data_IF_475472239057
#
_entry.id   IF_475472239057
#
_cell.length_a   1.000
_cell.length_b   1.000
_cell.length_c   1.000
_cell.angle_alpha   90.00
_cell.angle_beta   90.00
_cell.angle_gamma   90.00
#
_symmetry.space_group_name_H-M   'P 1'
#
loop_
_entity.id
_entity.type
_entity.pdbx_description
1 polymer ?
#
# COMPACT_ATOMS: atom_id res chain seq x y z
N UNK A 1 -80.80 -56.08 -73.94
CA UNK A 1 -81.56 -55.37 -75.31
C UNK A 1 -80.93 -56.54 -76.21
N UNK A 2 -81.74 -56.75 -77.13
CA UNK A 2 -81.24 -57.63 -78.12
C UNK A 2 -81.38 -57.22 -79.55
N UNK A 3 -80.29 -58.26 -80.47
CA UNK A 3 -80.18 -57.81 -82.20
C UNK A 3 -78.45 -57.55 -82.10
N UNK A 4 -77.81 -58.33 -82.19
CA UNK A 4 -78.28 -59.63 -84.32
C UNK A 4 -76.79 -59.22 -84.88
N UNK A 5 -75.59 -59.56 -85.36
CA UNK A 5 -75.69 -60.83 -86.03
C UNK A 5 -75.33 -60.87 -87.52
N UNK A 6 -74.45 -59.86 -88.29
CA UNK A 6 -74.65 -60.53 -89.37
C UNK A 6 -72.86 -60.98 -89.41
N UNK A 7 -72.34 -61.33 -89.50
CA UNK A 7 -71.54 -62.59 -90.42
C UNK A 7 -70.94 -62.66 -92.22
N UNK A 8 -69.59 -62.92 -92.14
CA UNK A 8 -68.96 -63.68 -93.25
C UNK A 8 -67.56 -63.04 -93.36
N UNK A 9 -66.70 -63.44 -94.16
CA UNK A 9 -66.52 -65.00 -93.76
C UNK A 9 -64.81 -64.85 -94.60
N UNK A 10 -63.87 -66.20 -94.27
CA UNK A 10 -62.77 -66.46 -95.01
C UNK A 10 -61.61 -65.93 -93.78
N UNK A 11 -61.08 -66.69 -93.58
CA UNK A 11 -60.39 -68.06 -93.63
C UNK A 11 -58.87 -68.19 -93.75
N UNK A 12 -58.44 -67.70 -93.46
CA UNK A 12 -56.51 -67.87 -93.89
C UNK A 12 -55.95 -68.60 -92.61
N UNK A 13 -56.28 -69.67 -92.87
CA UNK A 13 -55.04 -70.80 -92.21
C UNK A 13 -54.34 -70.75 -92.57
N UNK A 14 -53.18 -70.39 -91.44
CA UNK A 14 -51.92 -70.24 -91.18
C UNK A 14 -50.78 -71.42 -91.83
N UNK A 15 -49.78 -71.02 -92.53
CA UNK A 15 -49.27 -72.19 -93.24
C UNK A 15 -48.43 -72.67 -92.34
N UNK A 16 -48.46 -74.28 -92.28
CA UNK A 16 -47.50 -74.74 -91.32
C UNK A 16 -46.57 -75.01 -91.56
N UNK A 17 -45.04 -74.25 -90.85
CA UNK A 17 -43.80 -74.66 -91.22
C UNK A 17 -43.18 -75.84 -90.90
N UNK A 18 -42.46 -76.58 -92.00
CA UNK A 18 -42.29 -77.96 -91.53
C UNK A 18 -40.50 -77.80 -91.65
N UNK A 19 -39.98 -77.68 -90.46
CA UNK A 19 -38.83 -78.00 -90.37
C UNK A 19 -38.26 -79.19 -90.83
N UNK A 20 -37.68 -79.46 -91.34
CA UNK A 20 -37.02 -80.89 -92.23
C UNK A 20 -35.24 -80.55 -91.14
N UNK A 21 -35.18 -81.34 -90.06
CA UNK A 21 -33.39 -81.51 -89.48
C UNK A 21 -33.50 -83.10 -90.36
N UNK A 22 -32.19 -83.12 -91.52
CA UNK A 22 -31.36 -83.94 -91.98
C UNK A 22 -30.13 -84.42 -90.82
N UNK A 23 -30.15 -85.53 -90.39
CA UNK A 23 -28.82 -86.02 -89.99
C UNK A 23 -28.76 -87.49 -90.24
N UNK A 24 -27.77 -87.71 -90.84
CA UNK A 24 -27.67 -89.24 -91.62
C UNK A 24 -28.69 -89.71 -92.32
N UNK A 25 -28.80 -91.33 -91.46
CA UNK A 25 -29.74 -91.81 -92.33
C UNK A 25 -31.07 -91.98 -91.63
N UNK A 26 -31.62 -90.75 -90.32
CA UNK A 26 -32.62 -90.37 -90.12
C UNK A 26 -33.06 -89.14 -90.36
N UNK A 27 -34.03 -89.01 -90.96
CA UNK A 27 -35.09 -87.67 -91.32
C UNK A 27 -36.32 -87.73 -90.33
N UNK A 28 -36.37 -86.67 -89.17
CA UNK A 28 -36.98 -86.41 -88.38
C UNK A 28 -37.63 -85.00 -88.69
N UNK A 29 -39.28 -84.87 -88.98
CA UNK A 29 -39.67 -83.96 -89.35
C UNK A 29 -40.49 -83.25 -87.96
N UNK A 30 -40.61 -82.00 -87.48
CA UNK A 30 -40.98 -81.49 -86.49
C UNK A 30 -41.88 -80.35 -86.99
N UNK A 31 -43.36 -80.30 -86.51
CA UNK A 31 -43.98 -79.35 -86.96
C UNK A 31 -43.83 -78.46 -85.64
N UNK A 32 -43.80 -77.81 -86.25
CA UNK A 32 -43.95 -75.84 -85.18
C UNK A 32 -46.02 -75.67 -85.66
N UNK A 33 -46.42 -75.91 -84.71
CA UNK A 33 -48.04 -75.24 -84.73
C UNK A 33 -47.72 -73.69 -84.10
N UNK A 34 -48.65 -73.22 -84.58
CA UNK A 34 -48.33 -71.37 -84.12
C UNK A 34 -48.48 -71.31 -82.78
N UNK A 35 -48.98 -72.06 -81.82
CA UNK A 35 -49.14 -71.99 -80.28
C UNK A 35 -47.93 -72.01 -79.64
N UNK A 36 -47.11 -73.08 -79.95
CA UNK A 36 -45.93 -73.47 -79.84
C UNK A 36 -44.43 -71.54 -79.42
N UNK A 37 -44.79 -71.51 -80.74
CA UNK A 37 -44.38 -69.98 -80.96
C UNK A 37 -44.75 -69.10 -80.38
N UNK A 38 -46.22 -68.66 -79.97
CA UNK A 38 -46.24 -68.06 -78.88
C UNK A 38 -45.78 -68.14 -77.53
N UNK A 39 -45.76 -69.50 -77.22
CA UNK A 39 -45.31 -69.94 -75.66
C UNK A 39 -43.93 -69.81 -75.95
N UNK A 40 -43.17 -69.86 -76.53
CA UNK A 40 -41.45 -69.63 -76.50
C UNK A 40 -41.69 -67.83 -76.79
N UNK A 41 -42.32 -67.17 -77.02
CA UNK A 41 -42.12 -65.92 -77.18
C UNK A 41 -42.94 -65.25 -75.97
N UNK A 42 -43.58 -65.56 -75.25
CA UNK A 42 -43.91 -65.46 -74.08
C UNK A 42 -42.85 -65.60 -72.72
N UNK A 43 -42.51 -66.64 -73.09
CA UNK A 43 -41.51 -67.21 -72.08
C UNK A 43 -40.06 -66.24 -72.16
N UNK A 44 -39.24 -65.95 -73.62
CA UNK A 44 -38.62 -64.94 -74.04
C UNK A 44 -39.01 -63.20 -73.06
N UNK A 45 -40.60 -63.26 -73.45
CA UNK A 45 -41.05 -61.56 -73.03
C UNK A 45 -40.66 -61.80 -71.78
N UNK A 46 -41.28 -62.78 -71.17
CA UNK A 46 -41.40 -62.96 -69.52
C UNK A 46 -39.85 -62.44 -68.82
N UNK A 47 -39.01 -63.17 -69.48
CA UNK A 47 -37.62 -63.46 -68.87
C UNK A 47 -36.75 -62.05 -69.79
N UNK A 48 -37.34 -61.40 -70.65
CA UNK A 48 -36.43 -60.27 -70.78
C UNK A 48 -37.05 -59.21 -70.41
N UNK A 49 -38.61 -59.08 -69.57
CA UNK A 49 -39.13 -57.77 -68.61
C UNK A 49 -38.48 -58.32 -66.88
N UNK A 50 -38.35 -59.84 -67.13
CA UNK A 50 -37.75 -60.25 -65.05
C UNK A 50 -36.09 -59.39 -65.71
N UNK A 51 -35.59 -59.86 -66.42
CA UNK A 51 -34.01 -59.56 -66.51
C UNK A 51 -33.82 -57.88 -66.31
N UNK A 52 -34.88 -57.29 -67.38
CA UNK A 52 -35.15 -55.33 -67.27
C UNK A 52 -35.59 -55.03 -65.83
N UNK A 53 -36.47 -55.78 -65.06
CA UNK A 53 -36.38 -55.46 -63.63
C UNK A 53 -35.64 -55.73 -62.80
N UNK A 54 -34.58 -56.53 -62.74
CA UNK A 54 -33.43 -57.15 -62.11
C UNK A 54 -32.46 -55.98 -62.56
N UNK A 55 -32.35 -55.50 -63.64
CA UNK A 55 -31.04 -54.75 -63.94
C UNK A 55 -31.56 -53.46 -63.40
N UNK A 56 -32.64 -52.15 -63.37
CA UNK A 56 -33.57 -51.71 -63.02
C UNK A 56 -33.43 -51.52 -61.57
N UNK A 57 -33.54 -52.87 -60.66
CA UNK A 57 -33.58 -52.56 -59.19
C UNK A 57 -32.13 -52.41 -58.99
N UNK A 58 -31.07 -52.94 -59.09
CA UNK A 58 -29.88 -52.83 -59.13
C UNK A 58 -29.45 -51.57 -59.00
N UNK A 59 -29.77 -50.92 -60.19
CA UNK A 59 -29.66 -49.44 -60.89
C UNK A 59 -29.66 -48.72 -59.56
N UNK A 60 -31.08 -48.72 -59.27
CA UNK A 60 -32.06 -47.89 -58.30
C UNK A 60 -31.57 -48.21 -56.87
N UNK A 61 -31.20 -49.33 -56.03
CA UNK A 61 -30.67 -49.92 -54.86
C UNK A 61 -29.17 -48.68 -54.68
N UNK A 62 -28.26 -49.44 -56.39
CA UNK A 62 -27.03 -48.78 -55.95
C UNK A 62 -27.17 -46.77 -55.79
N UNK A 63 -27.95 -46.56 -56.71
CA UNK A 63 -28.29 -44.77 -56.14
C UNK A 63 -28.53 -44.64 -55.00
N UNK A 64 -29.65 -45.10 -54.54
CA UNK A 64 -30.47 -45.66 -52.62
C UNK A 64 -29.77 -45.41 -51.82
N UNK A 65 -28.68 -46.56 -51.66
CA UNK A 65 -27.27 -47.12 -50.93
C UNK A 65 -26.27 -45.87 -51.12
N UNK A 66 -26.23 -45.15 -52.37
CA UNK A 66 -25.29 -44.17 -52.35
C UNK A 66 -25.56 -42.70 -51.75
N UNK A 67 -26.80 -42.26 -51.86
CA UNK A 67 -27.64 -41.46 -51.30
C UNK A 67 -27.78 -41.20 -50.51
N UNK A 68 -27.89 -42.43 -49.49
CA UNK A 68 -28.00 -42.71 -47.67
C UNK A 68 -26.75 -42.96 -47.29
N UNK A 69 -25.78 -43.06 -47.80
CA UNK A 69 -24.46 -43.09 -47.36
C UNK A 69 -23.61 -41.78 -47.77
N UNK A 70 -24.18 -41.42 -48.76
CA UNK A 70 -23.41 -39.93 -48.80
C UNK A 70 -24.23 -39.00 -47.91
N UNK A 71 -24.93 -39.14 -47.56
CA UNK A 71 -26.49 -38.38 -46.50
C UNK A 71 -25.57 -38.52 -44.92
N UNK A 72 -25.09 -39.76 -44.74
CA UNK A 72 -24.62 -39.98 -43.18
C UNK A 72 -22.82 -39.63 -43.44
N UNK A 73 -22.27 -39.63 -44.51
CA UNK A 73 -21.10 -39.01 -44.31
C UNK A 73 -20.99 -37.50 -44.35
N UNK A 74 -21.83 -36.66 -45.00
CA UNK A 74 -21.93 -35.70 -45.01
C UNK A 74 -22.20 -34.86 -43.34
N UNK A 75 -23.36 -35.77 -42.56
CA UNK A 75 -23.65 -35.70 -41.57
C UNK A 75 -22.85 -35.74 -40.61
N UNK A 76 -21.82 -37.05 -40.79
CA UNK A 76 -20.67 -36.88 -39.98
C UNK A 76 -19.52 -36.02 -40.10
N UNK A 77 -19.38 -35.60 -41.45
CA UNK A 77 -18.09 -34.89 -41.06
C UNK A 77 -18.77 -33.11 -40.41
N UNK A 78 -20.01 -32.61 -41.27
CA UNK A 78 -20.77 -32.02 -40.53
C UNK A 78 -20.36 -31.81 -38.46
N UNK A 79 -20.86 -32.81 -38.16
CA UNK A 79 -20.90 -32.83 -36.45
C UNK A 79 -18.75 -33.30 -36.36
N UNK A 80 -18.03 -33.61 -37.06
CA UNK A 80 -16.64 -33.65 -37.31
C UNK A 80 -15.85 -31.90 -36.82
N UNK A 81 -16.73 -30.94 -38.02
CA UNK A 81 -16.49 -29.81 -37.89
C UNK A 81 -17.03 -28.71 -36.40
N UNK A 82 -18.20 -29.70 -36.30
CA UNK A 82 -18.45 -28.88 -34.85
C UNK A 82 -17.97 -29.21 -33.98
N UNK A 83 -17.18 -30.43 -33.68
CA UNK A 83 -16.59 -31.09 -32.86
C UNK A 83 -15.39 -30.36 -32.91
N UNK A 84 -14.83 -30.28 -34.22
CA UNK A 84 -13.56 -29.39 -34.27
C UNK A 84 -14.05 -28.31 -33.68
N UNK A 85 -15.02 -27.44 -34.00
CA UNK A 85 -14.70 -25.61 -33.75
C UNK A 85 -15.35 -25.28 -32.40
N UNK A 86 -15.98 -26.14 -32.05
CA UNK A 86 -16.38 -26.54 -30.46
C UNK A 86 -14.92 -26.56 -29.61
N UNK A 87 -14.08 -27.49 -30.36
CA UNK A 87 -12.87 -28.18 -29.14
C UNK A 87 -12.05 -26.62 -29.06
N UNK A 88 -11.56 -25.77 -30.77
CA UNK A 88 -10.96 -24.75 -30.49
C UNK A 88 -11.76 -23.37 -30.08
N UNK A 89 -12.72 -23.65 -29.55
CA UNK A 89 -13.49 -22.60 -29.05
C UNK A 89 -13.15 -22.72 -27.33
N UNK A 90 -13.12 -24.21 -26.89
CA UNK A 90 -12.83 -24.63 -25.27
C UNK A 90 -12.00 -24.18 -25.45
N UNK A 91 -10.64 -24.67 -26.35
CA UNK A 91 -8.65 -24.36 -25.79
C UNK A 91 -8.73 -22.91 -26.08
N UNK A 92 -8.99 -22.08 -26.84
CA UNK A 92 -9.25 -20.64 -26.74
C UNK A 92 -9.19 -20.07 -25.69
N UNK A 93 -10.38 -20.25 -25.26
CA UNK A 93 -11.03 -19.73 -23.44
C UNK A 93 -10.50 -20.02 -22.81
N UNK A 94 -9.79 -21.72 -22.03
CA UNK A 94 -8.97 -22.34 -21.29
C UNK A 94 -8.07 -21.21 -21.54
N UNK A 95 -7.19 -21.43 -22.67
CA UNK A 95 -6.13 -20.66 -23.06
C UNK A 95 -5.99 -18.96 -22.39
N UNK A 96 -6.89 -18.31 -22.15
CA UNK A 96 -7.44 -16.87 -22.19
C UNK A 96 -7.39 -17.14 -20.59
N UNK A 97 -7.98 -18.06 -19.58
CA UNK A 97 -8.60 -17.97 -18.84
C UNK A 97 -7.15 -18.30 -17.86
N UNK A 98 -6.20 -19.15 -18.24
CA UNK A 98 -4.93 -19.30 -17.53
C UNK A 98 -4.10 -18.53 -17.77
N UNK A 99 -3.97 -17.37 -18.93
CA UNK A 99 -3.41 -16.45 -19.12
C UNK A 99 -3.70 -15.53 -17.78
N UNK A 100 -4.87 -15.06 -18.02
CA UNK A 100 -5.56 -14.00 -17.06
C UNK A 100 -5.21 -14.40 -15.27
N UNK A 101 -5.27 -15.71 -15.26
CA UNK A 101 -5.11 -15.94 -14.08
C UNK A 101 -3.59 -16.14 -13.54
N UNK A 102 -2.25 -16.20 -14.15
CA UNK A 102 -1.10 -16.14 -14.55
C UNK A 102 -1.07 -14.41 -14.41
N UNK A 103 -1.36 -13.68 -14.97
CA UNK A 103 -1.97 -12.25 -14.56
C UNK A 103 -1.98 -11.63 -13.41
N UNK A 104 -3.07 -12.03 -12.87
CA UNK A 104 -3.74 -11.52 -11.66
C UNK A 104 -2.64 -12.13 -10.69
N UNK A 105 -2.43 -13.59 -10.48
CA UNK A 105 -1.27 -14.09 -9.53
C UNK A 105 0.18 -13.54 -9.29
N UNK A 106 0.69 -13.21 -10.49
CA UNK A 106 1.92 -12.28 -10.35
C UNK A 106 1.31 -10.30 -9.57
N UNK A 107 0.23 -10.12 -10.38
CA UNK A 107 -0.13 -8.83 -9.56
C UNK A 107 -0.30 -8.89 -7.92
N UNK A 108 -0.90 -9.99 -7.85
CA UNK A 108 -1.20 -10.28 -6.05
C UNK A 108 -0.08 -10.39 -5.76
N UNK A 109 1.26 -11.31 -6.28
CA UNK A 109 2.83 -11.35 -5.58
C UNK A 109 3.23 -10.11 -5.19
N UNK A 110 2.77 -9.23 -6.50
CA UNK A 110 3.87 -7.49 -6.23
C UNK A 110 2.54 -7.48 -5.71
N UNK A 111 1.47 -7.26 -5.01
CA UNK A 111 1.08 -5.85 -3.93
C UNK A 111 1.47 -6.47 -2.66
N UNK A 112 1.28 -8.24 -2.43
CA UNK A 112 1.98 -8.83 -0.83
C UNK A 112 3.47 -8.30 -0.88
N UNK A 113 4.12 -8.23 -1.54
CA UNK A 113 5.73 -7.83 -2.11
C UNK A 113 5.38 -5.68 -0.99
N UNK A 114 4.44 -5.08 -2.11
CA UNK A 114 4.59 -4.32 -1.59
C UNK A 114 4.07 -3.97 -0.27
N UNK A 115 2.85 -4.95 0.20
CA UNK A 115 2.49 -4.78 1.25
C UNK A 115 3.24 -4.72 2.38
N UNK A 116 4.08 -6.03 2.17
CA UNK A 116 4.91 -6.15 3.26
C UNK A 116 6.30 -5.27 3.38
N UNK A 117 6.79 -4.60 2.67
CA UNK A 117 7.90 -3.41 2.30
C UNK A 117 7.28 -2.25 3.41
N UNK A 118 5.52 -2.07 3.09
CA UNK A 118 5.21 -0.92 3.55
C UNK A 118 4.85 -1.32 5.06
N UNK A 119 4.45 -2.68 5.79
CA UNK A 119 4.73 -3.16 7.07
C UNK A 119 5.56 -2.62 7.70
N UNK A 120 7.03 -3.27 6.75
CA UNK A 120 7.94 -3.31 7.83
C UNK A 120 8.42 -2.17 8.15
N UNK A 121 8.51 -1.24 6.64
CA UNK A 121 8.86 0.34 6.84
C UNK A 121 7.72 1.28 8.18
N UNK A 122 6.56 0.81 8.57
CA UNK A 122 5.61 1.01 9.39
C UNK A 122 5.81 1.05 11.19
N UNK A 123 6.64 -0.53 10.86
CA UNK A 123 7.40 -0.77 12.32
C UNK A 123 8.17 -0.16 12.58
N UNK A 124 9.44 0.21 11.59
CA UNK A 124 10.52 1.05 11.77
C UNK A 124 10.20 2.71 12.32
N UNK A 125 9.12 3.16 11.62
CA UNK A 125 8.46 4.18 12.04
C UNK A 125 7.94 4.45 13.02
N UNK A 126 7.48 3.74 13.98
CA UNK A 126 6.50 3.27 15.15
C UNK A 126 7.59 3.60 15.90
N UNK A 127 8.87 3.34 16.08
CA UNK A 127 10.12 3.29 16.94
C UNK A 127 10.61 4.73 17.29
N UNK A 128 10.57 5.64 15.95
CA UNK A 128 10.47 7.13 15.87
C UNK A 128 10.06 7.88 16.16
N UNK A 129 8.58 7.37 16.03
CA UNK A 129 7.66 8.05 16.35
C UNK A 129 7.58 8.31 18.18
N UNK A 130 7.46 7.20 18.99
CA UNK A 130 7.66 7.28 20.05
C UNK A 130 8.83 8.14 20.30
N UNK A 131 10.01 7.76 19.83
CA UNK A 131 10.88 8.52 20.34
C UNK A 131 10.72 9.96 19.56
N UNK A 132 9.74 10.57 18.74
CA UNK A 132 9.45 11.98 18.38
C UNK A 132 8.70 13.03 19.51
N UNK A 133 7.79 11.39 20.47
CA UNK A 133 6.77 12.22 21.15
C UNK A 133 7.58 11.93 22.65
N UNK A 134 8.80 11.31 22.82
CA UNK A 134 9.66 11.11 23.92
C UNK A 134 10.41 12.92 24.17
N UNK A 135 10.53 13.03 23.04
CA UNK A 135 11.64 14.19 22.69
C UNK A 135 10.12 15.34 22.39
N UNK A 136 8.87 15.27 22.87
CA UNK A 136 8.44 16.54 23.34
C UNK A 136 7.59 16.71 21.54
N UNK A 137 7.69 16.73 20.82
CA UNK A 137 6.88 16.62 19.04
C UNK A 137 5.98 15.78 19.40
N UNK A 138 4.91 16.45 18.51
CA UNK A 138 3.31 16.06 18.42
C UNK A 138 3.64 14.92 17.58
N UNK A 139 3.27 13.82 17.71
CA UNK A 139 3.22 12.66 16.82
C UNK A 139 2.13 12.64 16.06
N UNK A 140 2.21 13.02 14.59
CA UNK A 140 0.76 12.85 14.05
C UNK A 140 0.24 11.47 13.88
N UNK A 141 -1.05 10.74 13.92
CA UNK A 141 -1.26 9.99 13.76
C UNK A 141 -1.10 9.17 12.60
N UNK A 142 -0.43 8.25 12.15
CA UNK A 142 0.19 7.46 11.03
C UNK A 142 -0.88 6.73 10.28
N UNK A 143 -1.32 7.07 9.47
CA UNK A 143 -2.29 6.31 8.47
C UNK A 143 -1.89 4.69 8.22
N UNK A 144 -2.94 4.21 9.10
CA UNK A 144 -2.44 2.68 9.19
C UNK A 144 -2.93 1.78 7.52
N UNK A 145 -2.27 1.02 6.97
CA UNK A 145 -2.28 -0.04 6.21
C UNK A 145 -4.14 -0.07 6.25
N UNK A 146 -5.17 -0.34 6.45
CA UNK A 146 -6.16 -0.32 6.33
C UNK A 146 -7.04 -0.79 5.16
N UNK A 147 -7.33 -2.16 4.84
CA UNK A 147 -7.91 -2.64 3.91
C UNK A 147 -9.07 -2.21 3.60
N UNK A 148 -9.21 -0.89 3.25
CA UNK A 148 -10.60 -0.56 2.47
C UNK A 148 -11.50 -1.47 2.00
N UNK A 149 -12.30 -2.26 2.37
CA UNK A 149 -13.33 -3.06 2.25
C UNK A 149 -13.83 -2.52 0.62
N UNK A 150 -13.44 -2.51 -0.66
CA UNK A 150 -13.97 -2.10 -1.39
C UNK A 150 -15.56 -1.42 -1.19
N UNK A 151 -15.94 -0.13 -1.42
CA UNK A 151 -17.28 -0.25 -1.74
C UNK A 151 -17.68 -0.39 -2.53
N UNK A 152 -18.67 -1.34 -2.37
CA UNK A 152 -19.91 -1.90 -3.23
C UNK A 152 -20.26 -1.09 -4.16
N UNK A 153 -19.99 -0.23 -4.77
CA UNK A 153 -20.20 0.44 -6.27
C UNK A 153 -21.65 -0.31 -6.41
N UNK A 154 -22.94 0.16 -6.23
CA UNK A 154 -24.21 0.12 -6.31
C UNK A 154 -23.97 -1.32 -7.33
N UNK A 155 -24.05 -2.27 -6.90
CA UNK A 155 -24.49 -3.38 -7.64
C UNK A 155 -26.00 -2.93 -7.70
N UNK A 156 -26.87 -2.95 -8.73
CA UNK A 156 -28.21 -2.86 -9.35
C UNK A 156 -28.54 -4.24 -8.95
N UNK A 157 -28.90 -4.64 -7.47
CA UNK A 157 -29.47 -5.58 -7.13
C UNK A 157 -30.68 -6.18 -7.66
N UNK A 158 -30.25 -7.41 -8.30
CA UNK A 158 -31.69 -7.97 -8.88
C UNK A 158 -32.34 -8.62 -8.10
N UNK A 159 -32.44 -8.56 -6.21
CA UNK A 159 -32.84 -8.90 -5.57
C UNK A 159 -33.59 -7.90 -4.66
N UNK A 160 -34.18 -6.85 -5.57
CA UNK A 160 -35.89 -6.11 -4.98
C UNK A 160 -36.89 -6.04 -5.97
N UNK A 161 -37.49 -7.13 -6.73
CA UNK A 161 -38.96 -6.88 -7.29
C UNK A 161 -39.00 -6.45 -7.96
N UNK A 162 -38.65 -5.71 -8.82
CA UNK A 162 -38.31 -4.86 -10.09
C UNK A 162 -38.19 -5.43 -11.14
N UNK A 163 -37.54 -6.72 -11.21
CA UNK A 163 -37.66 -7.52 -12.44
C UNK A 163 -38.83 -7.78 -12.98
N UNK A 164 -39.36 -8.04 -12.14
CA UNK A 164 -40.88 -9.07 -12.54
C UNK A 164 -41.71 -8.16 -13.01
N UNK A 165 -41.74 -6.60 -12.68
CA UNK A 165 -42.86 -5.48 -12.72
C UNK A 165 -42.29 -5.11 -14.29
N UNK A 166 -41.21 -5.43 -14.93
CA UNK A 166 -40.87 -5.16 -16.16
C UNK A 166 -41.35 -5.75 -16.98
N UNK A 167 -41.44 -7.35 -16.69
CA UNK A 167 -41.81 -8.23 -17.73
C UNK A 167 -42.98 -8.34 -17.76
N UNK A 168 -44.03 -8.21 -16.20
CA UNK A 168 -45.66 -7.76 -16.45
C UNK A 168 -45.80 -6.66 -17.55
N UNK A 169 -45.05 -5.87 -17.54
CA UNK A 169 -45.45 -4.45 -18.37
C UNK A 169 -45.25 -4.90 -20.24
N UNK A 170 -44.39 -6.24 -19.98
CA UNK A 170 -43.77 -6.83 -21.50
C UNK A 170 -45.00 -7.61 -22.00
N UNK A 171 -45.81 -8.50 -20.94
CA UNK A 171 -46.60 -8.78 -21.09
C UNK A 171 -48.26 -8.63 -21.23
N UNK A 172 -48.60 -7.89 -20.83
CA UNK A 172 -49.73 -6.81 -21.06
C UNK A 172 -50.04 -6.18 -22.03
N UNK A 173 -50.63 -6.53 -22.91
CA UNK A 173 -50.40 -6.06 -23.89
C UNK A 173 -51.05 -4.69 -24.52
N UNK A 174 -50.84 -3.81 -25.42
CA UNK A 174 -51.04 -3.13 -26.25
C UNK A 174 -50.30 -2.24 -27.09
N UNK A 175 -49.29 -2.84 -28.39
CA UNK A 175 -49.21 -1.87 -29.28
C UNK A 175 -49.15 -2.72 -30.58
N UNK A 176 -50.05 -2.44 -31.67
CA UNK A 176 -50.44 -2.70 -32.75
C UNK A 176 -49.17 -3.66 -33.96
N UNK A 177 -50.01 -4.49 -34.35
CA UNK A 177 -48.83 -5.51 -35.46
C UNK A 177 -48.36 -4.46 -36.28
N UNK A 178 -47.27 -4.73 -36.44
CA UNK A 178 -46.33 -5.00 -38.55
C UNK A 178 -45.74 -6.03 -38.49
N UNK A 179 -45.80 -6.81 -39.33
CA UNK A 179 -45.01 -7.75 -39.74
C UNK A 179 -44.00 -7.84 -39.87
N UNK A 180 -43.39 -9.38 -39.79
CA UNK A 180 -41.86 -9.23 -39.53
C UNK A 180 -40.95 -9.60 -40.60
N UNK A 181 -40.04 -9.18 -40.93
CA UNK A 181 -39.15 -9.66 -41.64
C UNK A 181 -37.98 -10.50 -40.98
N UNK A 182 -37.97 -11.36 -41.04
CA UNK A 182 -37.02 -12.21 -39.92
C UNK A 182 -35.67 -12.78 -40.99
N UNK A 183 -34.65 -11.81 -40.30
CA UNK A 183 -33.10 -12.23 -40.41
C UNK A 183 -32.65 -12.51 -38.90
N UNK A 184 -32.42 -13.47 -38.69
CA UNK A 184 -32.04 -13.99 -37.40
C UNK A 184 -30.55 -13.49 -37.32
N UNK A 185 -30.35 -12.39 -36.85
CA UNK A 185 -29.22 -12.33 -36.40
C UNK A 185 -29.38 -12.65 -34.75
N UNK A 186 -28.40 -13.94 -34.53
CA UNK A 186 -27.37 -14.13 -33.15
C UNK A 186 -26.97 -12.67 -32.92
N UNK A 187 -27.48 -11.55 -32.52
CA UNK A 187 -26.90 -10.77 -31.83
C UNK A 187 -26.29 -10.89 -30.63
N UNK A 188 -24.96 -11.15 -30.48
CA UNK A 188 -24.50 -11.59 -28.98
C UNK A 188 -24.98 -10.69 -28.38
N UNK A 189 -25.09 -10.52 -27.29
CA UNK A 189 -25.16 -9.56 -25.70
C UNK A 189 -24.06 -9.79 -25.68
N UNK A 190 -23.05 -8.95 -25.34
CA UNK A 190 -22.12 -8.90 -24.50
C UNK A 190 -22.60 -9.35 -22.87
N UNK A 191 -22.51 -10.38 -22.37
CA UNK A 191 -22.82 -10.47 -20.97
C UNK A 191 -21.60 -10.84 -20.46
N UNK A 192 -21.77 -9.84 -19.37
CA UNK A 192 -21.06 -9.86 -17.90
C UNK A 192 -19.33 -9.30 -18.24
N UNK A 193 -19.37 -8.17 -17.45
CA UNK A 193 -17.68 -7.47 -17.07
C UNK A 193 -16.55 -8.87 -16.90
N UNK A 194 -15.54 -8.96 -17.62
CA UNK A 194 -14.54 -10.20 -17.07
C UNK A 194 -13.75 -10.09 -16.01
N UNK A 195 -13.68 -10.90 -15.49
CA UNK A 195 -13.19 -11.42 -14.18
C UNK A 195 -11.85 -10.45 -13.92
N UNK A 196 -11.18 -10.63 -15.21
CA UNK A 196 -9.44 -9.48 -15.20
C UNK A 196 -9.89 -8.35 -15.11
N UNK A 197 -10.95 -7.56 -15.95
CA UNK A 197 -11.36 -6.44 -15.72
C UNK A 197 -11.97 -5.49 -14.26
N UNK A 198 -12.16 -6.36 -13.89
CA UNK A 198 -13.04 -6.85 -11.75
C UNK A 198 -11.83 -6.57 -11.55
N UNK A 199 -10.74 -7.93 -11.08
CA UNK A 199 -9.41 -7.76 -10.75
C UNK A 199 -8.74 -6.69 -10.79
N UNK A 200 -8.37 -5.91 -12.39
CA UNK A 200 -8.20 -4.76 -12.95
C UNK A 200 -8.36 -3.31 -11.73
N UNK A 201 -9.16 -3.37 -11.71
CA UNK A 201 -10.25 -1.91 -10.96
C UNK A 201 -9.89 -2.19 -9.72
N UNK A 202 -9.80 -3.19 -8.92
CA UNK A 202 -9.77 -3.89 -7.26
C UNK A 202 -7.53 -3.30 -7.23
N UNK A 203 -7.28 -3.75 -8.39
CA UNK A 203 -5.87 -3.78 -8.06
C UNK A 203 -5.31 -2.28 -8.56
N UNK A 204 -5.54 -1.65 -9.36
CA UNK A 204 -5.56 -0.36 -9.31
C UNK A 204 -5.98 0.62 -8.33
N UNK A 205 -7.32 0.40 -7.55
CA UNK A 205 -8.02 0.76 -6.53
C UNK A 205 -6.85 1.00 -4.89
N UNK A 206 -5.97 -0.47 -5.07
CA UNK A 206 -5.12 -0.93 -4.14
C UNK A 206 -3.85 0.12 -4.54
N UNK A 207 -3.29 -0.37 -5.34
CA UNK A 207 -1.80 0.45 -5.60
C UNK A 207 -1.86 2.11 -5.13
N UNK A 208 -3.27 2.54 -5.78
CA UNK A 208 -3.55 4.28 -5.55
C UNK A 208 -3.66 4.09 -3.82
N UNK A 209 -4.14 3.57 -3.38
CA UNK A 209 -4.29 3.59 -1.83
C UNK A 209 -3.10 3.57 -1.04
N UNK A 210 -2.68 2.26 -1.61
CA UNK A 210 -0.86 2.44 -1.13
C UNK A 210 0.24 3.38 -1.35
N UNK A 211 -0.05 4.27 -2.71
CA UNK A 211 0.83 5.22 -2.98
C UNK A 211 0.12 6.28 -2.31
N UNK A 212 -0.60 6.42 -2.16
CA UNK A 212 -1.20 7.75 -1.80
C UNK A 212 -0.98 7.50 0.55
N UNK A 213 -0.75 6.51 1.11
CA UNK A 213 -0.56 6.31 2.04
C UNK A 213 0.94 6.47 2.42
N UNK A 214 2.16 6.19 1.19
CA UNK A 214 3.02 6.36 1.42
C UNK A 214 3.32 7.95 1.19
N UNK A 215 3.00 8.90 -0.10
CA UNK A 215 3.12 10.37 0.21
C UNK A 215 2.92 10.37 1.46
N UNK A 216 1.88 10.00 2.15
CA UNK A 216 1.31 10.82 3.04
C UNK A 216 2.24 10.19 4.65
N UNK A 217 2.97 9.47 4.13
CA UNK A 217 3.69 9.01 5.14
C UNK A 217 5.36 10.04 5.61
N UNK A 218 5.45 9.86 3.87
CA UNK A 218 6.81 10.27 3.84
C UNK A 218 6.77 12.18 3.95
N UNK A 219 5.57 12.75 3.82
CA UNK A 219 5.27 13.99 4.26
C UNK A 219 5.04 14.47 5.68
N UNK A 220 4.72 13.79 5.96
CA UNK A 220 4.91 13.62 8.05
C UNK A 220 6.43 13.34 8.45
N UNK A 221 6.87 12.44 7.70
CA UNK A 221 8.38 12.33 7.84
C UNK A 221 9.02 13.69 7.75
N UNK A 222 9.18 13.84 6.78
CA UNK A 222 10.08 15.37 6.38
C UNK A 222 9.11 16.58 7.01
N UNK A 223 7.90 16.62 7.54
CA UNK A 223 7.58 17.51 8.65
C UNK A 223 8.11 17.50 9.64
N UNK A 224 8.11 16.04 10.64
CA UNK A 224 8.91 16.29 11.87
C UNK A 224 10.16 16.53 11.80
N UNK A 225 11.26 15.93 10.70
CA UNK A 225 12.59 16.39 10.32
C UNK A 225 12.99 17.63 10.46
N UNK A 226 11.79 18.17 9.61
CA UNK A 226 12.13 19.93 9.67
C UNK A 226 11.52 20.84 10.98
N UNK A 227 10.71 20.17 11.91
CA UNK A 227 10.33 20.80 13.38
C UNK A 227 11.60 20.58 14.40
N UNK A 228 11.79 19.13 14.23
CA UNK A 228 13.02 18.59 15.02
C UNK A 228 14.44 19.37 14.53
N UNK A 229 14.68 19.51 13.47
CA UNK A 229 15.86 20.19 13.44
C UNK A 229 15.57 22.07 13.64
N UNK A 230 14.86 22.34 13.38
CA UNK A 230 14.16 23.83 13.73
C UNK A 230 14.44 24.12 15.09
N UNK A 231 13.83 23.12 15.78
CA UNK A 231 13.54 23.40 17.10
C UNK A 231 15.12 23.25 17.74
N UNK A 232 15.78 22.08 17.45
CA UNK A 232 17.14 21.98 17.67
C UNK A 232 17.84 23.15 17.25
N UNK A 233 18.04 23.84 16.21
CA UNK A 233 18.66 24.91 15.68
C UNK A 233 18.14 25.97 16.78
N UNK A 234 17.01 26.30 17.14
CA UNK A 234 16.31 27.60 17.95
C UNK A 234 17.12 27.25 19.47
N UNK A 235 17.22 26.12 19.92
CA UNK A 235 17.63 26.49 21.19
C UNK A 235 19.38 26.19 21.08
N UNK A 236 19.92 25.75 19.83
CA UNK A 236 21.34 25.47 20.23
C UNK A 236 21.63 27.44 19.57
N UNK A 237 21.14 28.17 19.34
CA UNK A 237 20.96 29.38 18.93
C UNK A 237 20.99 30.27 20.32
N UNK A 238 19.86 29.78 21.12
CA UNK A 238 19.48 29.92 22.38
C UNK A 238 21.10 30.09 23.42
N UNK A 239 21.68 28.48 23.28
CA UNK A 239 22.77 28.04 23.63
C UNK A 239 24.16 28.74 23.58
N UNK A 240 24.85 29.17 22.17
CA UNK A 240 25.47 29.50 21.49
C UNK A 240 25.88 31.46 22.16
N UNK A 241 24.20 31.98 22.72
CA UNK A 241 24.77 33.15 22.81
C UNK A 241 25.12 33.32 24.71
N UNK A 242 25.09 32.10 25.14
CA UNK A 242 25.63 31.80 26.51
C UNK A 242 26.99 31.51 26.72
N UNK A 243 27.58 30.89 25.08
CA UNK A 243 28.79 30.91 24.81
C UNK A 243 29.34 29.33 25.40
N UNK A 244 28.27 28.70 25.52
CA UNK A 244 28.57 27.02 25.42
C UNK A 244 28.90 26.59 24.19
N UNK A 245 29.39 25.45 23.96
CA UNK A 245 29.70 25.11 22.77
C UNK A 245 28.96 23.73 23.03
N UNK A 246 27.20 23.39 21.79
CA UNK A 246 27.01 22.16 21.74
C UNK A 246 27.85 21.43 20.78
N UNK A 247 28.31 20.60 21.17
CA UNK A 247 28.91 19.25 20.13
C UNK A 247 28.15 18.70 19.69
N UNK A 248 27.42 18.77 18.26
CA UNK A 248 26.70 17.95 17.80
C UNK A 248 27.03 16.15 17.73
N UNK A 249 28.33 16.15 18.25
CA UNK A 249 28.52 14.84 18.09
C UNK A 249 29.07 14.24 19.94
N UNK A 250 28.33 14.91 20.68
CA UNK A 250 29.18 14.91 22.32
C UNK A 250 28.07 13.22 21.90
N UNK A 251 28.92 11.93 21.79
CA UNK A 251 28.37 10.37 21.95
C UNK A 251 27.74 10.40 23.14
N UNK A 252 26.81 10.13 23.35
CA UNK A 252 26.08 9.25 24.64
C UNK A 252 27.55 8.46 24.97
N UNK A 253 27.99 8.85 26.00
CA UNK A 253 29.10 8.05 26.84
C UNK A 253 28.05 7.01 27.50
N UNK A 254 27.86 5.79 26.67
CA UNK A 254 26.99 4.92 26.99
C UNK A 254 26.31 3.89 26.62
N UNK A 255 27.19 3.76 25.14
CA UNK A 255 27.08 2.55 24.06
C UNK A 255 28.14 2.61 23.15
N UNK A 256 29.32 2.47 23.51
CA UNK A 256 30.27 1.81 22.73
C UNK A 256 29.74 0.04 21.84
N UNK A 257 28.47 0.52 20.94
CA UNK A 257 28.27 0.22 20.02
C UNK A 257 29.60 0.21 18.95
N UNK A 258 30.59 -0.43 19.03
CA UNK A 258 31.49 -0.95 17.94
C UNK A 258 30.26 -1.99 17.06
N UNK A 259 30.64 -0.99 15.92
CA UNK A 259 29.36 -1.58 14.80
C UNK A 259 29.97 -2.87 14.52
N UNK A 260 30.28 -3.84 14.40
CA UNK A 260 30.52 -4.99 14.01
C UNK A 260 30.99 -5.05 12.53
N UNK A 261 31.80 -4.63 11.94
CA UNK A 261 32.40 -4.55 10.68
C UNK A 261 31.73 -5.87 9.84
N UNK A 262 30.68 -5.67 9.56
CA UNK A 262 30.07 -6.74 8.63
C UNK A 262 31.15 -6.55 7.18
N UNK A 263 30.88 -7.34 6.04
CA UNK A 263 31.99 -7.28 4.92
C UNK A 263 30.97 -6.34 3.84
N UNK A 264 31.77 -5.05 3.50
CA UNK A 264 31.81 -4.31 2.87
C UNK A 264 30.88 -5.16 1.63
N UNK A 265 29.29 -4.69 1.64
CA UNK A 265 28.40 -4.82 0.15
C UNK A 265 28.49 -3.85 -0.33
N UNK A 266 28.29 -3.43 -1.25
CA UNK A 266 28.28 -2.08 -2.17
C UNK A 266 26.75 -1.41 -1.49
N UNK A 267 26.16 -0.75 -1.78
CA UNK A 267 24.76 0.03 -1.19
C UNK A 267 24.43 -0.25 -2.68
N UNK A 268 23.14 -1.43 -2.45
CA UNK A 268 21.81 -1.44 -3.32
C UNK A 268 21.49 0.11 -3.90
N UNK A 269 21.67 0.26 -4.69
CA UNK A 269 21.13 1.45 -5.37
C UNK A 269 19.56 0.90 -5.98
N UNK A 270 19.06 0.75 -4.89
CA UNK A 270 17.18 0.95 -4.97
C UNK A 270 16.98 2.15 -3.46
N UNK A 271 18.05 2.91 -3.12
CA UNK A 271 17.73 3.47 -1.91
C UNK A 271 16.82 4.14 -2.00
N UNK A 272 15.11 3.59 -1.63
CA UNK A 272 14.19 4.21 -1.73
C UNK A 272 14.13 5.47 -1.00
N UNK A 273 13.34 6.20 -1.47
CA UNK A 273 13.24 7.90 -0.95
C UNK A 273 12.82 7.89 0.45
N UNK A 274 12.25 6.98 0.96
CA UNK A 274 11.58 6.57 2.10
C UNK A 274 12.98 6.70 3.48
N UNK A 275 13.66 5.40 3.03
CA UNK A 275 14.87 5.21 4.05
C UNK A 275 15.33 6.47 4.14
N UNK A 276 16.12 7.25 3.50
CA UNK A 276 16.90 8.40 3.52
C UNK A 276 16.01 9.31 4.39
N UNK A 277 14.72 9.81 3.78
CA UNK A 277 14.09 10.64 4.94
C UNK A 277 14.18 9.67 6.38
N UNK A 278 13.66 8.50 6.47
CA UNK A 278 14.01 8.21 7.85
C UNK A 278 15.23 8.08 8.31
N UNK A 279 16.40 7.92 7.82
CA UNK A 279 17.61 8.41 8.45
C UNK A 279 17.87 9.82 9.33
N UNK A 280 17.46 10.79 8.01
CA UNK A 280 17.69 12.00 8.08
C UNK A 280 16.75 12.44 9.56
N UNK A 281 15.77 12.29 9.77
CA UNK A 281 14.74 12.20 10.76
C UNK A 281 15.29 11.86 12.02
N UNK A 282 15.73 10.20 12.35
CA UNK A 282 16.37 10.16 12.94
C UNK A 282 17.56 10.67 13.20
N UNK A 283 19.02 11.12 12.70
CA UNK A 283 19.82 12.27 13.05
C UNK A 283 19.27 13.77 13.82
N UNK A 284 18.03 14.51 12.84
CA UNK A 284 17.19 14.69 13.35
C UNK A 284 16.74 15.06 15.05
N UNK A 285 16.01 14.12 15.37
CA UNK A 285 15.47 13.51 16.71
C UNK A 285 16.82 13.53 17.42
N UNK A 286 18.08 12.80 16.99
CA UNK A 286 19.00 12.81 18.22
C UNK A 286 19.67 14.01 18.62
N UNK A 287 20.27 14.94 17.30
CA UNK A 287 20.22 16.51 17.48
C UNK A 287 19.17 17.45 18.04
N UNK A 288 18.30 16.90 18.17
CA UNK A 288 16.90 18.13 19.14
C UNK A 288 17.41 17.36 20.52
N UNK A 289 17.20 16.08 20.91
CA UNK A 289 18.02 15.56 22.26
C UNK A 289 18.91 15.71 22.65
N UNK A 290 19.88 15.74 22.22
CA UNK A 290 21.68 16.09 22.91
C UNK A 290 21.51 17.38 23.11
N UNK A 291 20.82 18.29 21.94
CA UNK A 291 20.91 19.79 22.32
C UNK A 291 20.29 20.19 23.36
N UNK A 292 18.83 19.49 23.78
CA UNK A 292 17.68 19.45 25.05
C UNK A 292 18.81 19.11 26.28
N UNK A 293 19.21 18.30 26.62
CA UNK A 293 19.89 17.24 27.43
C UNK A 293 20.76 18.42 27.54
N UNK A 294 21.82 19.37 26.60
CA UNK A 294 22.66 20.24 27.14
C UNK A 294 22.19 21.51 28.01
N UNK A 295 21.00 21.49 27.46
CA UNK A 295 20.24 22.90 27.41
C UNK A 295 19.56 22.72 29.00
N UNK A 296 19.24 21.82 29.45
CA UNK A 296 19.15 20.97 30.92
C UNK A 296 20.04 21.06 32.19
N UNK A 297 20.91 20.28 31.67
CA UNK A 297 22.60 20.53 32.66
C UNK A 297 22.48 22.28 33.20
N UNK A 298 22.57 22.81 31.78
CA UNK A 298 23.35 24.63 32.40
C UNK A 298 21.98 24.77 33.04
N UNK A 299 22.80 26.33 34.15
CA UNK A 299 22.44 27.34 34.81
C UNK A 299 21.21 27.82 34.29
N UNK A 300 20.00 27.77 34.08
CA UNK A 300 19.07 28.68 33.28
C UNK A 300 17.90 29.20 34.00
N UNK A 301 17.92 28.71 35.48
CA UNK A 301 16.99 29.24 36.17
C UNK A 301 17.05 30.63 36.88
N UNK A 302 16.06 31.03 37.24
CA UNK A 302 16.50 32.48 38.50
C UNK A 302 16.75 31.72 39.53
N UNK A 303 17.81 32.48 40.30
CA UNK A 303 17.95 32.25 41.65
C UNK A 303 17.26 32.71 42.89
N UNK A 304 16.49 33.62 42.69
CA UNK A 304 15.82 34.56 43.29
C UNK A 304 14.05 34.27 43.05
N UNK A 305 13.16 33.91 42.38
CA UNK A 305 11.98 33.56 42.03
C UNK A 305 11.40 34.73 42.45
N UNK A 306 10.64 35.22 41.52
CA UNK A 306 10.13 37.09 42.40
C UNK A 306 10.68 38.21 42.28
N UNK A 307 11.91 38.25 42.51
CA UNK A 307 12.80 39.19 42.92
C UNK A 307 13.44 39.91 41.83
N UNK A 308 13.60 41.18 42.08
CA UNK A 308 14.36 42.39 40.91
C UNK A 308 15.78 41.80 40.95
N UNK A 309 16.14 42.73 39.97
CA UNK A 309 18.36 42.87 39.94
C UNK A 309 18.32 43.96 40.72
N UNK A 310 19.09 44.15 41.66
CA UNK A 310 19.48 45.79 42.49
C UNK A 310 20.62 45.83 41.46
N UNK A 311 21.67 44.78 41.58
CA UNK A 311 23.10 45.43 40.99
C UNK A 311 23.08 44.04 39.32
N UNK A 312 23.87 44.74 38.75
CA UNK A 312 24.21 44.01 37.19
C UNK A 312 26.04 44.06 37.83
N UNK A 313 26.42 42.69 36.57
CA UNK A 313 27.68 42.48 36.39
C UNK A 313 28.22 43.71 35.78
N UNK A 314 29.71 43.85 35.78
CA UNK A 314 30.20 44.52 35.55
C UNK A 314 31.22 45.68 36.34
N UNK A 315 32.34 46.28 35.85
CA UNK A 315 32.98 47.53 36.34
C UNK A 315 32.05 48.55 37.10
N UNK A 316 31.90 48.97 38.04
CA UNK A 316 31.33 50.14 39.05
C UNK A 316 32.30 50.38 40.01
N UNK A 317 31.53 51.65 40.97
CA UNK A 317 31.99 52.09 42.15
C UNK A 317 31.76 51.09 43.08
N UNK A 318 33.12 50.57 43.49
CA UNK A 318 32.95 49.63 44.99
C UNK A 318 32.30 50.36 46.40
N UNK A 319 31.23 49.79 46.60
CA UNK A 319 30.60 50.54 47.50
C UNK A 319 31.39 50.80 48.86
N UNK A 320 32.22 49.86 49.51
CA UNK A 320 32.97 49.57 50.31
C UNK A 320 34.32 50.51 50.21
N UNK A 321 34.95 50.76 49.10
CA UNK A 321 36.55 51.04 48.90
C UNK A 321 36.12 52.69 48.29
N UNK A 322 35.18 52.92 47.73
CA UNK A 322 35.21 53.99 46.65
C UNK A 322 35.65 53.78 45.36
N UNK A 323 35.90 53.07 44.71
CA UNK A 323 36.98 52.89 43.70
C UNK A 323 36.51 52.05 42.50
N UNK A 324 36.83 52.10 41.84
CA UNK A 324 36.23 51.06 40.14
C UNK A 324 36.86 49.91 40.89
N UNK A 325 35.71 48.82 40.34
CA UNK A 325 35.81 47.43 40.68
C UNK A 325 35.15 46.65 40.10
N UNK A 326 35.48 45.57 39.81
CA UNK A 326 34.26 44.45 38.64
C UNK A 326 33.74 43.86 39.95
N UNK A 327 31.95 43.92 39.54
CA UNK A 327 30.96 43.21 40.32
C UNK A 327 30.63 41.93 39.53
N UNK A 328 31.79 40.81 40.15
CA UNK A 328 31.50 39.38 39.13
C UNK A 328 30.34 38.73 39.35
N UNK A 329 29.12 39.28 39.56
CA UNK A 329 27.85 38.65 39.41
C UNK A 329 26.85 39.58 39.34
N UNK A 330 25.51 39.16 39.64
CA UNK A 330 24.36 40.17 39.57
C UNK A 330 23.76 40.11 41.11
N UNK A 331 22.86 40.92 41.95
CA UNK A 331 22.55 41.48 43.31
C UNK A 331 21.08 41.81 42.94
N UNK A 332 20.23 40.16 43.50
CA UNK A 332 18.76 40.37 43.71
C UNK A 332 18.24 40.60 44.69
N UNK A 333 17.42 41.79 45.09
CA UNK A 333 16.14 41.72 46.18
C UNK A 333 16.13 41.02 47.10
N UNK A 334 16.74 40.61 48.29
CA UNK A 334 15.83 39.23 49.12
C UNK A 334 15.60 39.97 50.48
N UNK A 335 14.92 39.56 51.07
CA UNK A 335 15.05 39.51 52.64
C UNK A 335 15.28 38.93 53.39
N UNK A 336 16.13 39.16 54.23
CA UNK A 336 16.80 37.88 55.29
C UNK A 336 15.73 36.58 55.33
N UNK A 337 15.76 35.30 54.71
CA UNK A 337 14.93 34.38 55.34
C UNK A 337 14.60 33.89 53.87
N UNK A 338 14.17 34.65 53.05
CA UNK A 338 13.69 34.21 51.72
C UNK A 338 14.43 33.45 50.82
N UNK A 339 13.71 32.34 49.90
CA UNK A 339 14.66 30.77 49.17
C UNK A 339 15.61 31.37 48.51
N UNK A 340 16.57 31.07 48.65
CA UNK A 340 17.73 30.99 47.41
C UNK A 340 17.40 29.13 46.88
N UNK A 341 17.37 29.40 45.40
CA UNK A 341 16.95 27.94 44.61
C UNK A 341 18.08 27.60 43.65
N UNK A 342 18.69 26.62 43.16
CA UNK A 342 19.55 26.41 42.39
C UNK A 342 18.93 26.50 41.34
N UNK A 343 19.37 27.02 40.23
CA UNK A 343 19.84 27.93 38.53
C UNK A 343 19.52 26.46 37.57
N UNK A 344 20.43 25.49 38.13
CA UNK A 344 20.39 24.01 37.17
C UNK A 344 20.80 22.70 37.78
N UNK A 345 20.80 21.73 37.42
CA UNK A 345 20.97 20.35 38.01
C UNK A 345 22.64 20.66 37.90
N UNK A 346 23.00 20.07 39.15
CA UNK A 346 24.52 19.89 39.41
C UNK A 346 24.80 19.35 41.14
N UNK A 347 26.45 19.38 40.78
CA UNK A 347 26.47 18.97 42.22
C UNK A 347 27.45 19.79 42.99
N UNK A 348 26.73 20.23 44.10
CA UNK A 348 27.49 20.51 45.06
C UNK A 348 29.28 20.75 45.48
N UNK A 349 29.85 21.84 45.21
CA UNK A 349 31.49 21.79 45.27
C UNK A 349 31.72 22.12 46.73
N UNK A 350 31.23 23.25 47.09
CA UNK A 350 31.38 24.02 48.22
C UNK A 350 30.05 24.84 48.98
N UNK A 351 29.75 24.26 50.19
CA UNK A 351 29.08 24.60 51.14
C UNK A 351 29.47 25.25 52.29
N UNK A 352 29.56 26.31 52.67
CA UNK A 352 30.02 27.14 53.77
C UNK A 352 30.54 28.72 53.53
N UNK A 353 31.22 29.16 54.71
CA UNK A 353 31.98 30.67 54.99
C UNK A 353 32.65 30.76 53.89
N UNK A 354 32.53 31.82 52.93
CA UNK A 354 33.67 32.44 51.86
C UNK A 354 34.34 33.46 51.92
N UNK A 355 35.04 33.76 52.86
CA UNK A 355 34.88 35.17 53.17
C UNK A 355 34.48 36.40 52.73
N UNK A 356 34.94 37.13 52.10
CA UNK A 356 34.20 38.22 51.22
C UNK A 356 32.51 38.03 50.66
N UNK A 357 32.44 36.64 50.27
CA UNK A 357 31.15 36.02 50.23
C UNK A 357 30.09 35.69 51.31
N UNK A 358 30.74 35.74 52.59
CA UNK A 358 29.80 35.40 53.65
C UNK A 358 29.56 33.99 53.51
N UNK A 359 28.27 33.45 54.12
CA UNK A 359 28.05 31.94 54.10
C UNK A 359 27.29 31.77 52.03
N UNK A 360 28.80 30.78 51.22
CA UNK A 360 28.30 30.60 50.17
C UNK A 360 28.04 29.45 50.36
N UNK A 361 27.74 28.89 48.37
CA UNK A 361 27.12 27.85 48.42
C UNK A 361 27.67 27.82 47.00
N UNK A 362 28.54 27.11 46.18
CA UNK A 362 29.36 26.58 44.38
C UNK A 362 28.38 25.12 43.98
N UNK A 363 27.68 25.51 43.18
CA UNK A 363 27.30 24.12 42.28
C UNK A 363 27.89 23.77 41.19
N UNK A 364 28.45 23.01 40.61
CA UNK A 364 29.23 22.42 39.35
C UNK A 364 28.09 21.81 38.66
N UNK A 365 27.85 22.55 37.37
CA UNK A 365 26.53 21.90 36.53
C UNK A 365 27.41 21.04 35.29
N UNK A 366 28.64 20.86 35.16
CA UNK A 366 29.15 20.01 34.27
C UNK A 366 29.60 20.98 32.77
N UNK A 367 30.66 21.16 31.86
CA UNK A 367 30.98 21.32 31.00
C UNK A 367 32.22 23.04 31.23
N UNK A 368 32.68 23.19 33.04
CA UNK A 368 33.07 24.21 32.69
C UNK A 368 32.27 25.10 33.54
N UNK A 369 31.16 24.88 33.33
CA UNK A 369 30.19 26.00 34.25
C UNK A 369 29.98 25.27 35.76
N UNK A 370 30.18 26.68 36.55
CA UNK A 370 29.49 27.05 37.85
C UNK A 370 28.51 28.12 38.38
N UNK A 371 27.93 27.75 39.20
CA UNK A 371 27.28 28.94 39.89
C UNK A 371 27.39 29.15 40.91
N UNK A 372 27.82 29.99 41.61
CA UNK A 372 27.57 30.87 43.10
C UNK A 372 26.77 31.64 43.68
N UNK A 373 26.03 31.12 44.77
CA UNK A 373 25.73 32.11 45.66
C UNK A 373 25.65 32.51 47.00
N UNK A 374 25.80 33.63 47.42
CA UNK A 374 26.38 34.69 47.91
C UNK A 374 25.67 35.24 49.05
N UNK A 375 26.05 35.69 50.39
CA UNK A 375 25.43 36.14 51.15
C UNK A 375 24.77 35.69 52.25
N UNK A 376 24.37 34.49 52.22
CA UNK A 376 23.36 33.63 52.68
C UNK A 376 23.23 33.68 54.15
N UNK A 377 22.30 33.91 54.88
CA UNK A 377 21.72 34.00 56.36
C UNK A 377 21.94 32.10 56.94
N UNK A 378 21.29 31.54 56.09
CA UNK A 378 21.49 29.78 55.70
C UNK A 378 21.82 29.20 55.05
N UNK A 379 22.79 27.92 55.40
CA UNK A 379 22.81 26.67 54.19
C UNK A 379 22.06 26.15 54.02
N UNK A 380 21.55 25.07 53.20
CA UNK A 380 20.15 24.06 53.45
C UNK A 380 20.95 22.74 52.92
N UNK A 381 21.88 22.67 52.22
CA UNK A 381 22.39 21.33 51.89
C UNK A 381 24.15 21.33 51.99
N UNK A 382 24.80 20.19 51.70
CA UNK A 382 26.66 20.37 51.82
C UNK A 382 26.75 19.84 50.38
N UNK A 383 27.99 20.30 50.52
CA UNK A 383 29.11 19.56 49.85
C UNK A 383 28.96 18.25 49.30
N UNK A 384 28.58 18.09 47.89
CA UNK A 384 28.82 16.86 47.33
C UNK A 384 26.92 16.36 47.39
N UNK A 385 26.31 17.23 47.60
CA UNK A 385 24.75 16.73 46.98
C UNK A 385 24.61 17.06 45.57
N UNK A 386 23.70 16.19 45.30
CA UNK A 386 22.81 16.19 44.20
C UNK A 386 21.60 17.60 44.21
N UNK A 387 21.27 18.17 43.23
CA UNK A 387 20.37 19.31 43.15
C UNK A 387 20.13 19.61 41.82
N UNK A 388 18.60 19.39 41.93
CA UNK A 388 17.96 19.85 40.54
C UNK A 388 17.68 21.41 40.51
N UNK A 389 16.90 21.61 39.19
CA UNK A 389 16.75 23.02 39.41
C UNK A 389 16.05 23.29 40.12
N UNK A 390 15.56 24.75 40.64
CA UNK A 390 14.36 24.83 41.36
C UNK A 390 14.94 24.57 42.56
N UNK A 391 15.60 23.63 42.66
CA UNK A 391 15.75 23.03 44.84
C UNK A 391 16.39 24.07 45.26
N UNK A 392 15.77 24.02 46.79
CA UNK A 392 15.73 25.24 47.45
C UNK A 392 17.50 25.26 48.56
N UNK A 393 18.36 25.57 48.00
CA UNK A 393 19.67 25.41 48.66
C UNK A 393 20.43 26.36 50.01
N UNK A 394 19.00 27.36 49.86
CA UNK A 394 19.92 28.24 51.04
C UNK A 394 18.52 29.15 51.71
N UNK A 395 19.19 30.39 52.16
CA UNK A 395 18.47 31.36 52.61
C UNK A 395 18.70 32.42 52.61
N UNK A 396 18.26 33.67 52.02
CA UNK A 396 19.01 34.75 51.58
C UNK A 396 19.53 36.00 52.95
N UNK A 397 20.20 36.68 53.13
CA UNK A 397 20.59 37.07 53.73
C UNK A 397 22.03 38.06 53.61
N UNK A 398 22.44 38.69 54.73
CA UNK A 398 23.68 39.77 54.38
C UNK A 398 24.88 39.70 55.16
N UNK A 399 25.46 38.21 55.24
CA UNK A 399 26.82 37.66 55.43
C UNK A 399 28.02 38.50 54.92
N UNK A 400 28.98 38.46 55.13
CA UNK A 400 30.38 38.84 54.63
C UNK A 400 30.15 40.20 54.13
N UNK A 401 30.67 40.29 52.83
CA UNK A 401 30.81 41.79 52.61
C UNK A 401 29.75 42.07 52.02
N UNK A 402 28.67 42.68 52.87
CA UNK A 402 27.07 43.52 52.00
C UNK A 402 26.59 44.55 52.40
N UNK A 403 25.92 45.32 52.01
CA UNK A 403 25.39 46.22 52.63
C UNK A 403 24.06 46.09 52.74
N UNK A 404 23.33 45.24 52.72
CA UNK A 404 21.98 44.82 52.88
C UNK A 404 21.94 43.29 52.63
N UNK A 405 20.30 42.93 53.11
CA UNK A 405 19.93 42.14 52.48
C UNK A 405 19.44 41.80 50.81
N UNK A 406 20.39 40.77 50.12
CA UNK A 406 20.35 40.17 48.54
C UNK A 406 20.74 39.24 48.66
N UNK A 407 20.37 38.55 47.32
CA UNK A 407 20.90 37.29 46.58
C UNK A 407 22.50 37.53 45.68
N UNK A 408 23.86 37.50 45.96
CA UNK A 408 24.35 37.66 44.92
C UNK A 408 24.91 36.55 44.65
N UNK A 409 24.98 36.20 42.99
CA UNK A 409 24.51 35.43 42.23
C UNK A 409 25.58 35.32 41.04
N UNK A 410 26.43 34.54 40.66
CA UNK A 410 27.63 34.45 39.74
C UNK A 410 27.54 33.17 38.97
N UNK A 411 27.60 33.19 37.74
CA UNK A 411 27.72 32.16 36.72
C UNK A 411 29.56 32.23 36.33
N UNK A 412 30.29 30.88 36.52
CA UNK A 412 31.78 31.43 36.19
C UNK A 412 31.77 30.20 35.21
N UNK A 413 32.59 30.48 33.93
CA UNK A 413 32.93 29.39 33.32
C UNK A 413 34.56 29.34 33.29
N UNK A 414 35.13 27.79 33.56
CA UNK A 414 36.32 27.52 33.52
C UNK A 414 37.08 28.37 34.67
N UNK A 415 36.25 28.79 35.85
CA UNK A 415 36.63 29.42 37.15
C UNK A 415 36.93 30.69 36.83
N UNK A 416 36.46 31.68 36.07
CA UNK A 416 36.07 32.85 35.19
C UNK A 416 34.88 33.13 35.61
N UNK A 417 34.90 34.67 36.36
CA UNK A 417 33.16 34.63 36.05
C UNK A 417 32.92 35.46 34.43
N UNK A 418 31.72 35.47 34.05
CA UNK A 418 30.65 36.12 33.23
C UNK A 418 29.56 36.33 33.46
N UNK A 419 28.75 37.31 32.48
CA UNK A 419 27.33 37.96 33.28
C UNK A 419 26.16 36.80 32.96
N UNK A 420 26.03 36.70 34.34
CA UNK A 420 24.51 36.16 34.60
C UNK A 420 23.18 36.24 33.76
N UNK A 421 23.42 37.37 33.34
CA UNK A 421 22.12 38.19 32.28
C UNK A 421 21.61 37.50 31.51
N UNK A 422 22.89 36.48 30.59
CA UNK A 422 22.85 35.93 29.28
C UNK A 422 22.72 34.87 29.60
N UNK A 423 22.75 33.61 30.53
CA UNK A 423 22.21 32.68 31.19
C UNK A 423 20.59 32.72 31.67
N UNK A 424 20.27 33.81 32.49
CA UNK A 424 18.76 34.20 32.61
C UNK A 424 17.84 34.28 31.36
N UNK A 425 18.27 34.98 30.55
CA UNK A 425 17.86 35.32 29.63
C UNK A 425 17.71 34.39 28.74
N UNK A 426 18.39 33.30 28.43
CA UNK A 426 18.60 32.09 27.81
C UNK A 426 17.16 31.17 28.42
N UNK A 427 17.17 30.94 29.48
CA UNK A 427 15.96 30.44 30.60
C UNK A 427 14.95 30.79 30.32
N UNK A 428 14.37 31.70 30.34
CA UNK A 428 12.99 32.69 30.14
C UNK A 428 12.54 31.90 28.50
N UNK A 429 14.03 32.16 27.48
CA UNK A 429 13.52 31.16 25.77
C UNK A 429 13.35 30.30 25.63
N UNK A 430 14.13 29.80 26.77
CA UNK A 430 14.23 27.68 26.72
C UNK A 430 13.05 26.99 27.33
N UNK A 431 12.54 27.69 28.03
CA UNK A 431 11.53 27.24 28.56
C UNK A 431 10.27 26.94 27.79
N UNK A 432 9.97 27.62 26.13
CA UNK A 432 9.09 27.18 25.53
C UNK A 432 9.12 26.23 24.46
N UNK A 433 11.11 25.74 24.74
CA UNK A 433 10.96 24.46 24.31
C UNK A 433 11.27 23.26 24.77
N UNK A 434 11.61 23.33 26.20
CA UNK A 434 11.99 22.27 27.13
C UNK A 434 10.67 21.73 27.76
N UNK A 435 9.97 22.68 27.75
CA UNK A 435 8.27 22.03 28.37
C UNK A 435 7.52 21.28 27.27
#
# INVERSE_FOLDING_TARGET
>A
MAKGIEKRAFGKRAPQHVLILASGEKIRHMTIRPWMAALTFCFFGVFTIGYLAATSYLVIRDDLVGATMARQARMQHDYEDRIAALRAQLDRITSRQLLDQQVVEQKVEKLLEQQNALFDRHGKLGSLLNRAEESGLTAPEMPAPAFQPVKKERQASLSGGSGFQAIDKLLSGKTSATPLDTKSALGFVPLRDNIADRADRVFSNVTLSLKNIEKEQLAKITNLTTDASATADAIAAILKRTGVQVDPARKASGDTSEGVGGPYVEPQIDVSGFDVSLDELDAALRRLESVRETARDLPFGNPAPGHEITSRYGNRIDPFLGRLALHAGVDFQADTGQAVVATGAGKIITAGPSGGYGNMVEIDHGQGVTTRYGHMSKILVKEGDMVSVGDVIGRAGSTGRSTGPHVHYEVRRDGNPVDPIHFLNAGMKLTTYLN
#
